data_IF_957691224941
#
_entry.id   IF_957691224941
#
_cell.length_a   1.000
_cell.length_b   1.000
_cell.length_c   1.000
_cell.angle_alpha   90.00
_cell.angle_beta   90.00
_cell.angle_gamma   90.00
#
_symmetry.space_group_name_H-M   'P 1'
#
loop_
_entity.id
_entity.type
_entity.pdbx_description
1 polymer ?
#
# COMPACT_ATOMS: atom_id res chain seq x y z
N UNK A 1 -12.04 -16.51 -6.77
CA UNK A 1 -12.12 -15.20 -6.43
C UNK A 1 -11.70 -14.96 -5.09
N UNK A 2 -11.12 -15.26 -4.43
CA UNK A 2 -10.51 -14.92 -2.88
C UNK A 2 -11.13 -13.72 -2.46
N UNK A 3 -11.99 -13.96 -1.17
CA UNK A 3 -12.55 -12.72 -0.65
C UNK A 3 -12.25 -11.42 0.10
N UNK A 4 -12.67 -10.44 -0.16
CA UNK A 4 -11.90 -9.11 0.81
C UNK A 4 -11.61 -9.69 2.12
N UNK A 5 -12.27 -10.44 3.04
CA UNK A 5 -11.69 -11.30 4.09
C UNK A 5 -11.06 -11.98 4.35
N UNK A 6 -11.03 -12.96 3.27
CA UNK A 6 -10.04 -14.21 3.17
C UNK A 6 -8.58 -13.12 2.55
N UNK A 7 -8.37 -12.34 2.59
CA UNK A 7 -7.29 -11.20 1.83
C UNK A 7 -7.04 -10.46 3.22
N UNK A 8 -7.97 -10.40 4.30
CA UNK A 8 -7.65 -8.97 5.53
C UNK A 8 -6.67 -10.69 6.08
N UNK A 9 -7.95 -11.51 6.32
CA UNK A 9 -7.35 -12.40 7.65
C UNK A 9 -6.25 -13.23 6.89
N UNK A 10 -5.69 -13.03 5.74
CA UNK A 10 -4.31 -13.60 5.27
C UNK A 10 -3.17 -12.20 5.56
N UNK A 11 -3.53 -11.36 5.89
CA UNK A 11 -2.58 -10.39 6.26
C UNK A 11 -2.43 -10.00 6.89
N UNK A 12 -3.36 -10.08 8.15
CA UNK A 12 -3.72 -10.15 9.42
C UNK A 12 -2.33 -11.25 10.23
N UNK A 13 -2.79 -12.78 9.37
CA UNK A 13 -2.00 -13.79 9.75
C UNK A 13 -0.28 -13.28 9.17
N UNK A 14 -0.08 -13.05 8.32
CA UNK A 14 0.86 -12.55 8.40
C UNK A 14 2.02 -11.56 8.75
N UNK A 15 1.18 -10.80 9.40
CA UNK A 15 1.65 -10.09 10.51
C UNK A 15 2.12 -10.58 11.64
N UNK A 16 1.33 -11.39 12.23
CA UNK A 16 1.39 -12.76 13.43
C UNK A 16 0.58 -11.22 14.58
N UNK A 17 0.17 -11.97 15.97
CA UNK A 17 -0.28 -11.14 16.85
C UNK A 17 0.45 -9.55 17.50
N UNK A 18 -0.31 -8.43 17.75
CA UNK A 18 0.35 -6.99 17.90
C UNK A 18 0.94 -7.22 19.56
N UNK A 19 0.63 -7.65 19.97
CA UNK A 19 0.55 -7.90 21.92
C UNK A 19 1.89 -9.12 22.58
N UNK A 20 2.02 -9.55 21.35
CA UNK A 20 2.91 -11.08 21.57
C UNK A 20 4.72 -10.58 21.22
N UNK A 21 5.34 -10.51 22.39
CA UNK A 21 6.56 -9.83 23.00
C UNK A 21 7.74 -11.04 21.83
N UNK A 22 7.27 -12.11 21.36
CA UNK A 22 8.07 -12.80 20.45
C UNK A 22 7.93 -12.28 18.63
N UNK A 23 6.68 -11.43 18.79
CA UNK A 23 6.73 -11.58 17.60
C UNK A 23 7.26 -9.95 16.64
N UNK A 24 8.43 -10.72 15.70
CA UNK A 24 9.30 -9.49 15.04
C UNK A 24 8.37 -8.39 14.27
N UNK A 25 7.18 -8.66 14.42
CA UNK A 25 6.16 -7.24 13.72
C UNK A 25 5.18 -7.08 14.72
N UNK A 26 5.57 -7.24 15.82
CA UNK A 26 4.32 -7.16 17.11
C UNK A 26 4.69 -5.50 17.38
N UNK A 27 3.94 -5.15 18.30
CA UNK A 27 3.73 -3.21 18.58
C UNK A 27 5.09 -3.37 19.16
N UNK A 28 5.80 -3.79 19.95
CA UNK A 28 7.15 -3.15 21.08
C UNK A 28 8.24 -3.34 19.36
N UNK A 29 7.90 -4.29 18.39
CA UNK A 29 9.10 -3.85 17.43
C UNK A 29 8.98 -2.57 16.51
N UNK A 30 7.57 -2.37 16.40
CA UNK A 30 6.88 -0.81 15.55
C UNK A 30 7.47 0.27 16.10
N UNK A 31 7.13 0.13 17.58
CA UNK A 31 6.98 1.33 18.32
C UNK A 31 8.88 0.97 18.74
N UNK A 32 9.53 0.49 18.53
CA UNK A 32 11.21 0.50 18.67
C UNK A 32 11.52 1.27 17.13
N UNK A 33 10.92 0.68 16.47
CA UNK A 33 11.59 1.42 14.80
C UNK A 33 11.06 2.63 14.93
N UNK A 34 10.41 2.84 14.76
CA UNK A 34 9.54 4.23 14.62
C UNK A 34 10.67 5.40 15.83
N UNK A 35 11.07 5.26 16.91
CA UNK A 35 11.73 5.64 17.84
C UNK A 35 13.23 5.59 17.03
N UNK A 36 13.78 4.96 16.33
CA UNK A 36 15.05 4.82 15.60
C UNK A 36 15.08 5.58 14.03
N UNK A 37 13.50 6.03 13.79
CA UNK A 37 13.66 6.23 12.42
C UNK A 37 13.73 5.54 10.98
N UNK A 38 13.45 4.41 11.33
CA UNK A 38 13.91 2.77 10.29
C UNK A 38 12.44 2.15 10.41
N UNK A 39 12.31 1.22 9.06
CA UNK A 39 10.94 -0.03 9.22
C UNK A 39 11.97 -1.02 9.98
N UNK A 40 10.78 -1.88 10.60
CA UNK A 40 10.97 -3.40 11.47
C UNK A 40 11.57 -4.40 10.29
N UNK A 41 12.72 -4.82 10.17
CA UNK A 41 12.91 -5.84 9.42
C UNK A 41 11.52 -6.80 9.24
N UNK A 42 11.33 -7.16 7.38
CA UNK A 42 10.65 -8.07 7.11
C UNK A 42 9.08 -6.77 7.19
N UNK A 43 8.93 -6.42 7.76
CA UNK A 43 7.44 -5.35 7.48
C UNK A 43 7.44 -5.29 6.03
N UNK A 44 7.84 -4.51 4.95
CA UNK A 44 8.07 -4.49 3.56
C UNK A 44 7.67 -5.99 3.30
N UNK A 45 8.30 -6.93 3.45
CA UNK A 45 8.42 -7.98 2.89
C UNK A 45 6.96 -9.15 2.43
N UNK A 46 6.17 -8.99 3.98
CA UNK A 46 5.04 -9.20 4.37
C UNK A 46 3.76 -8.34 3.08
N UNK A 47 4.32 -7.40 2.73
CA UNK A 47 3.04 -6.59 2.00
C UNK A 47 3.37 -7.32 0.43
N UNK A 48 5.11 -7.27 0.58
CA UNK A 48 5.27 -8.21 -0.97
C UNK A 48 4.67 -8.96 -0.96
N UNK A 49 5.00 -9.98 -0.77
CA UNK A 49 4.30 -11.21 -0.35
C UNK A 49 2.70 -11.67 -0.24
N UNK A 50 2.13 -10.40 0.11
CA UNK A 50 0.94 -10.31 0.04
C UNK A 50 0.53 -9.89 -1.24
N UNK A 51 1.23 -9.52 -1.71
CA UNK A 51 1.19 -8.85 -3.17
C UNK A 51 0.15 -7.60 -2.81
N UNK A 52 0.30 -6.71 -2.26
CA UNK A 52 -0.51 -5.28 -1.45
C UNK A 52 -0.47 -4.58 -3.09
N UNK A 53 0.35 -4.70 -3.75
CA UNK A 53 0.49 -3.31 -4.98
C UNK A 53 -0.92 -3.70 -6.16
N UNK A 54 -1.24 -5.25 -5.80
CA UNK A 54 -2.93 -5.31 -6.93
C UNK A 54 -3.57 -4.79 -6.18
N UNK A 55 -3.83 -4.68 -5.20
CA UNK A 55 -4.82 -3.88 -3.73
C UNK A 55 -5.27 -2.45 -5.29
N UNK A 56 -4.00 -1.68 -5.54
CA UNK A 56 -4.16 -0.60 -6.01
C UNK A 56 -4.12 -0.49 -7.58
N UNK A 57 -4.39 -1.61 -7.84
CA UNK A 57 -4.72 -1.84 -9.92
C UNK A 57 -6.22 -2.49 -9.81
N UNK A 58 -6.77 -1.42 -11.01
CA UNK A 58 -8.42 -1.46 -11.48
C UNK A 58 -8.63 -3.25 -11.75
N UNK A 59 -9.59 -4.27 -11.42
CA UNK A 59 -10.25 -5.29 -11.69
C UNK A 59 -10.23 -5.34 -13.03
N UNK A 60 -10.37 -4.42 -14.30
CA UNK A 60 -10.51 -4.87 -15.27
C UNK A 60 -9.34 -4.54 -15.74
N UNK A 61 -7.98 -3.88 -15.39
CA UNK A 61 -6.87 -4.44 -15.72
C UNK A 61 -5.40 -5.43 -15.22
N UNK A 62 -6.50 -6.15 -14.27
CA UNK A 62 -6.14 -7.50 -13.96
C UNK A 62 -5.62 -7.78 -11.91
N UNK A 63 -6.07 -6.06 -11.53
CA UNK A 63 -5.44 -6.52 -10.04
C UNK A 63 -7.12 -6.52 -9.41
N UNK A 64 -7.19 -5.89 -8.11
CA UNK A 64 -8.06 -6.52 -7.59
C UNK A 64 -8.76 -5.15 -6.70
N UNK A 65 -8.58 -3.98 -7.30
CA UNK A 65 -9.45 -2.74 -7.03
C UNK A 65 -10.87 -2.98 -7.31
N UNK A 66 -12.10 -3.20 -6.68
CA UNK A 66 -13.38 -3.12 -7.48
C UNK A 66 -14.02 -1.75 -6.62
N UNK A 67 -13.65 -1.55 -5.58
CA UNK A 67 -14.45 -0.39 -4.52
C UNK A 67 -13.41 0.16 -3.54
N UNK A 68 -13.39 1.66 -3.65
CA UNK A 68 -12.44 2.02 -2.02
C UNK A 68 -13.41 1.54 -1.27
N UNK A 69 -14.14 1.29 -0.37
CA UNK A 69 -14.54 0.57 0.63
C UNK A 69 -13.62 -0.91 0.82
N UNK A 70 -13.59 -1.78 -0.10
CA UNK A 70 -12.56 -2.82 -0.16
C UNK A 70 -11.56 -2.71 0.42
N UNK A 71 -10.64 -1.38 -0.58
CA UNK A 71 -9.50 -1.46 -0.21
C UNK A 71 -9.19 -0.91 0.85
N UNK A 72 -10.07 0.27 1.59
CA UNK A 72 -9.97 0.99 2.84
C UNK A 72 -10.10 -0.43 4.30
N UNK A 73 -10.68 -1.38 3.91
CA UNK A 73 -11.10 -2.50 4.98
C UNK A 73 -9.50 -3.48 4.81
N UNK A 74 -9.27 -3.61 3.11
CA UNK A 74 -7.90 -4.08 2.94
C UNK A 74 -6.79 -3.58 3.73
N UNK A 75 -6.57 -2.15 4.02
CA UNK A 75 -5.27 -1.37 4.45
C UNK A 75 -5.48 -1.55 5.79
N UNK A 76 -6.25 -1.39 6.44
CA UNK A 76 -6.55 -1.80 8.01
C UNK A 76 -5.60 -2.37 8.98
N UNK A 77 -5.75 -3.91 8.04
CA UNK A 77 -3.93 -4.22 9.06
C UNK A 77 -2.71 -3.36 9.00
N UNK A 78 -2.70 -3.21 7.86
CA UNK A 78 -1.26 -2.37 7.48
C UNK A 78 -1.04 -1.00 8.40
N UNK A 79 -2.30 -0.46 8.54
CA UNK A 79 -2.76 0.81 9.43
C UNK A 79 -2.60 0.70 10.73
N UNK A 80 -2.69 -0.23 11.29
CA UNK A 80 -2.89 -0.88 13.03
C UNK A 80 -1.71 -1.15 13.38
N UNK A 81 -0.60 -1.56 11.90
CA UNK A 81 0.77 -1.67 12.08
C UNK A 81 1.72 -0.36 12.53
N UNK A 82 1.59 0.36 11.38
CA UNK A 82 2.39 1.86 11.60
C UNK A 82 1.74 2.78 10.35
N UNK A 83 1.77 3.87 10.27
CA UNK A 83 1.43 4.78 9.49
C UNK A 83 2.85 4.58 8.50
N UNK A 84 3.91 4.72 8.69
CA UNK A 84 4.73 4.67 7.76
C UNK A 84 4.42 3.80 7.21
N UNK A 85 4.65 2.27 7.43
CA UNK A 85 4.74 1.28 6.30
C UNK A 85 3.62 1.65 5.77
N UNK A 86 2.54 1.92 5.95
CA UNK A 86 0.44 1.67 5.05
C UNK A 86 1.22 3.36 4.25
N UNK A 87 1.61 4.20 4.31
CA UNK A 87 1.94 4.87 3.41
C UNK A 87 2.97 4.72 2.41
N UNK A 88 4.62 4.54 3.03
CA UNK A 88 5.30 4.59 2.43
C UNK A 88 5.92 3.57 1.86
N UNK A 89 5.12 2.47 2.03
CA UNK A 89 5.30 1.35 1.04
C UNK A 89 3.82 1.04 0.12
N UNK A 90 2.70 1.56 0.32
CA UNK A 90 1.60 0.72 -0.92
C UNK A 90 1.09 2.12 -0.98
N UNK A 91 0.50 3.18 -0.28
CA UNK A 91 -0.65 3.73 -0.29
C UNK A 91 -0.27 5.23 -1.42
N UNK A 92 0.83 5.36 -1.05
CA UNK A 92 1.61 6.10 -2.48
C UNK A 92 1.33 6.08 -3.56
N UNK A 93 1.71 4.50 -3.68
CA UNK A 93 1.55 4.10 -5.05
C UNK A 93 -0.06 4.33 -5.76
N UNK A 94 -0.92 4.15 -4.57
CA UNK A 94 -2.15 4.31 -5.58
C UNK A 94 -2.80 5.92 -5.46
N UNK A 95 -2.26 6.74 -5.08
CA UNK A 95 -1.76 8.25 -5.25
C UNK A 95 -1.44 8.64 -6.57
N UNK A 96 0.07 7.92 -7.03
CA UNK A 96 0.56 8.04 -8.30
C UNK A 96 -0.39 7.23 -9.38
N UNK A 97 -0.98 6.07 -9.14
CA UNK A 97 -1.58 5.96 -10.14
C UNK A 97 -2.69 5.94 -10.15
N UNK A 98 -3.95 6.79 -8.93
CA UNK A 98 -5.25 7.32 -9.42
C UNK A 98 -5.60 8.42 -10.64
N UNK A 99 -4.46 9.67 -11.01
CA UNK A 99 -4.92 9.83 -11.89
C UNK A 99 -4.67 9.30 -13.51
N UNK A 100 -3.87 8.10 -13.50
CA UNK A 100 -4.14 7.66 -14.41
C UNK A 100 -4.90 6.60 -14.92
N UNK A 101 -5.52 5.99 -13.70
CA UNK A 101 -7.13 5.07 -14.11
C UNK A 101 -8.10 6.21 -14.33
N UNK A 102 -8.29 7.54 -13.90
CA UNK A 102 -9.01 8.54 -14.23
C UNK A 102 -8.99 8.87 -15.69
N UNK A 103 -8.24 9.67 -16.16
CA UNK A 103 -7.69 10.67 -17.10
C UNK A 103 -6.53 10.19 -18.05
N UNK A 104 -5.78 8.56 -17.89
CA UNK A 104 -4.68 8.10 -18.63
C UNK A 104 -5.51 7.67 -19.67
N UNK A 105 -4.75 7.17 -20.33
CA UNK A 105 -5.61 6.57 -21.87
C UNK A 105 -4.69 5.14 -21.91
N UNK A 106 -5.30 3.88 -22.50
CA UNK A 106 -5.26 3.02 -22.22
C UNK A 106 -3.90 2.44 -22.34
N UNK A 107 -2.86 2.97 -22.80
CA UNK A 107 -1.42 2.64 -23.19
C UNK A 107 -1.14 3.07 -21.70
N UNK A 108 -1.10 4.07 -20.98
CA UNK A 108 -0.54 4.34 -19.71
C UNK A 108 -0.89 3.49 -18.78
N UNK A 109 -2.51 3.55 -18.59
CA UNK A 109 -3.15 2.49 -17.69
C UNK A 109 -2.44 1.04 -17.46
N UNK A 110 -2.09 0.78 -18.79
CA UNK A 110 -1.91 -1.19 -19.54
C UNK A 110 -0.32 -1.11 -18.26
N UNK A 111 -0.03 -0.08 -18.93
CA UNK A 111 1.54 0.32 -18.27
C UNK A 111 1.49 0.38 -16.95
N UNK A 112 1.28 1.43 -16.30
CA UNK A 112 0.98 1.38 -14.92
C UNK A 112 0.40 0.20 -14.37
N UNK A 113 -0.56 -0.48 -14.23
CA UNK A 113 -1.24 -1.93 -13.99
C UNK A 113 0.00 -2.56 -14.37
N UNK A 114 1.17 -2.50 -15.37
CA UNK A 114 2.30 -4.02 -15.36
C UNK A 114 3.75 -3.72 -13.93
N UNK A 115 3.81 -2.32 -14.16
CA UNK A 115 4.27 -2.18 -13.19
C UNK A 115 3.98 -2.60 -11.48
N UNK A 116 2.81 -1.79 -11.30
CA UNK A 116 2.13 -2.06 -10.04
C UNK A 116 2.04 -4.03 -9.71
N UNK A 117 1.46 -4.86 -10.92
CA UNK A 117 1.30 -5.79 -10.57
C UNK A 117 2.87 -6.77 -10.51
N UNK A 118 3.88 -6.40 -11.46
CA UNK A 118 5.67 -6.72 -11.44
C UNK A 118 6.30 -6.71 -9.92
N UNK A 119 5.24 -5.69 -9.13
CA UNK A 119 5.71 -5.42 -8.04
C UNK A 119 6.38 -4.05 -7.63
N UNK A 120 6.66 -3.55 -9.11
CA UNK A 120 6.98 -1.81 -8.79
C UNK A 120 6.49 -1.24 -8.28
N UNK A 121 7.04 0.30 -7.32
CA UNK A 121 6.57 0.66 -7.44
C UNK A 121 6.24 2.41 -8.13
N UNK A 122 5.31 3.38 -7.79
CA UNK A 122 5.02 4.48 -8.46
C UNK A 122 5.43 5.91 -7.81
N UNK A 123 5.57 7.13 -8.03
CA UNK A 123 5.55 8.08 -7.00
C UNK A 123 5.42 9.39 -7.92
N UNK A 124 4.26 10.09 -7.39
CA UNK A 124 4.66 11.61 -7.35
C UNK A 124 5.39 12.38 -7.47
N UNK A 125 6.30 12.35 -8.37
CA UNK A 125 7.30 13.84 -8.58
C UNK A 125 7.12 15.45 -8.72
N UNK A 126 6.61 16.01 -7.70
CA UNK A 126 6.59 17.06 -7.43
C UNK A 126 7.88 18.06 -7.64
N UNK A 127 7.79 19.03 -8.45
CA UNK A 127 8.96 19.62 -9.21
C UNK A 127 9.41 20.99 -8.04
N UNK A 128 8.53 21.45 -7.15
CA UNK A 128 9.27 22.33 -6.02
C UNK A 128 8.09 22.13 -4.89
N UNK A 129 8.26 22.50 -3.51
CA UNK A 129 7.74 22.26 -2.53
C UNK A 129 7.28 23.75 -2.30
N UNK A 130 7.18 25.31 -3.14
CA UNK A 130 7.27 26.55 -2.38
C UNK A 130 5.73 26.61 -2.96
N UNK A 131 4.95 25.67 -3.46
CA UNK A 131 3.55 25.87 -3.91
C UNK A 131 2.69 25.08 -4.01
N UNK A 132 3.41 24.06 -3.27
CA UNK A 132 2.49 22.89 -2.59
C UNK A 132 0.79 22.84 -2.70
N UNK A 133 0.08 23.90 -2.35
CA UNK A 133 -1.20 24.26 -2.22
C UNK A 133 -1.52 25.34 -3.42
N UNK A 134 -0.99 25.77 -4.21
CA UNK A 134 -1.28 26.79 -4.70
C UNK A 134 -1.88 26.10 -6.55
N UNK A 135 -2.79 25.19 -6.56
CA UNK A 135 -4.03 24.42 -7.02
C UNK A 135 -5.20 25.31 -7.36
N UNK A 136 -5.26 26.40 -6.64
CA UNK A 136 -6.40 26.89 -7.09
C UNK A 136 -6.44 28.72 -7.36
N UNK A 137 -5.56 29.16 -8.38
CA UNK A 137 -5.26 30.10 -8.75
C UNK A 137 -5.88 30.22 -10.48
#
# INVERSE_FOLDING_TARGET
MTSVTDRIDALERSFGPLDDPANPLGGAAFVAADTAGAMPPGAEAVLDAHGLNAEFVPAALGGRLRRMDELGRVLRPVFRRDASLGFGYGLNCFFAAAPVWTAGDEAQRRFIASLLLGGDRVAVARHGVAHGNDFVR
#
